data_IF_193312443285
#
_entry.id   IF_193312443285
#
_cell.length_a   1.000
_cell.length_b   1.000
_cell.length_c   1.000
_cell.angle_alpha   90.00
_cell.angle_beta   90.00
_cell.angle_gamma   90.00
#
_symmetry.space_group_name_H-M   'P 1'
#
loop_
_entity.id
_entity.type
_entity.pdbx_description
1 polymer ?
#
# COMPACT_ATOMS: atom_id res chain seq x y z
N UNK A 1 7.54 -9.88 11.18
CA UNK A 1 6.10 -9.68 10.56
C UNK A 1 5.35 -9.92 10.57
N UNK A 2 4.42 -10.98 11.65
CA UNK A 2 3.49 -12.04 11.53
C UNK A 2 2.08 -11.85 11.25
N UNK A 3 1.92 -10.24 10.88
CA UNK A 3 0.34 -10.01 10.33
C UNK A 3 -0.35 -10.99 9.13
N UNK A 4 -1.08 -11.53 9.76
CA UNK A 4 -1.52 -12.77 8.53
C UNK A 4 -2.61 -11.48 7.93
N UNK A 5 -3.16 -11.57 6.77
CA UNK A 5 -4.42 -11.10 6.01
C UNK A 5 -5.83 -11.42 6.93
N UNK A 6 -5.85 -12.34 7.65
CA UNK A 6 -7.20 -12.60 8.95
C UNK A 6 -6.64 -12.04 9.76
N UNK A 7 -5.13 -12.08 10.31
CA UNK A 7 -5.25 -11.18 11.59
C UNK A 7 -5.79 -10.06 11.42
N UNK A 8 -5.38 -9.39 10.28
CA UNK A 8 -5.60 -7.59 9.50
C UNK A 8 -7.36 -7.62 9.62
N UNK A 9 -7.73 -8.37 8.97
CA UNK A 9 -9.16 -9.03 8.38
C UNK A 9 -10.12 -8.66 9.77
N UNK A 10 -9.90 -9.64 10.88
CA UNK A 10 -10.57 -9.84 12.19
C UNK A 10 -10.35 -8.86 13.35
N UNK A 11 -8.68 -8.22 13.18
CA UNK A 11 -8.79 -6.29 13.87
C UNK A 11 -9.91 -5.45 13.30
N UNK A 12 -10.08 -5.51 12.07
CA UNK A 12 -10.53 -4.30 11.12
C UNK A 12 -11.86 -4.72 11.53
N UNK A 13 -12.68 -5.48 11.60
CA UNK A 13 -13.53 -6.41 11.80
C UNK A 13 -14.44 -6.02 13.33
N UNK A 14 -13.84 -6.47 14.26
CA UNK A 14 -13.63 -6.27 15.65
C UNK A 14 -14.03 -4.25 15.99
N UNK A 15 -13.04 -3.72 15.38
CA UNK A 15 -13.11 -2.78 15.00
C UNK A 15 -14.33 -1.75 14.66
N UNK A 16 -15.02 -2.44 13.61
CA UNK A 16 -16.04 -2.03 12.69
C UNK A 16 -17.06 -2.40 13.64
N UNK A 17 -17.46 -3.46 14.60
CA UNK A 17 -18.14 -3.80 15.68
C UNK A 17 -18.52 -2.76 16.56
N UNK A 18 -17.27 -2.28 17.22
CA UNK A 18 -16.76 -1.75 18.79
C UNK A 18 -17.61 -0.06 18.07
N UNK A 19 -17.46 0.29 16.89
CA UNK A 19 -18.23 1.81 16.51
C UNK A 19 -19.42 1.29 15.85
N UNK A 20 -20.04 0.14 16.00
CA UNK A 20 -21.57 -0.31 15.13
C UNK A 20 -21.79 0.47 14.02
N UNK A 21 -20.37 0.27 13.12
CA UNK A 21 -20.56 0.22 11.75
C UNK A 21 -20.40 -0.34 10.82
N UNK A 22 -20.54 -1.32 10.68
CA UNK A 22 -20.91 -2.56 10.32
C UNK A 22 -21.02 -2.52 8.98
N UNK A 23 -22.23 -1.73 8.74
CA UNK A 23 -23.34 -1.84 7.76
C UNK A 23 -23.22 -0.48 7.36
N UNK A 24 -22.46 0.58 7.21
CA UNK A 24 -22.47 1.33 6.69
C UNK A 24 -20.59 1.47 5.65
N UNK A 25 -19.82 0.64 5.83
CA UNK A 25 -18.69 0.18 4.98
C UNK A 25 -19.08 0.35 3.31
N UNK A 26 -19.22 1.09 2.54
CA UNK A 26 -19.70 0.46 1.49
C UNK A 26 -17.77 0.52 0.27
N UNK A 27 -16.63 1.20 0.82
CA UNK A 27 -15.84 0.91 -0.17
C UNK A 27 -14.00 -0.12 1.14
N UNK A 28 -13.50 -0.63 0.74
CA UNK A 28 -12.16 -0.85 1.41
C UNK A 28 -10.78 0.16 0.27
N UNK A 29 -10.30 1.25 0.90
CA UNK A 29 -8.40 1.44 0.11
C UNK A 29 -7.64 0.83 1.09
N UNK A 30 -7.24 0.60 0.19
CA UNK A 30 -5.37 -0.45 0.49
C UNK A 30 -4.40 -0.42 -0.08
N UNK A 31 -3.24 -0.94 -0.45
CA UNK A 31 -1.92 -1.07 -1.05
C UNK A 31 -2.34 -2.82 -1.73
N UNK A 32 -1.96 -2.70 -2.37
CA UNK A 32 -1.79 -3.68 -3.18
C UNK A 32 -0.99 -4.95 -3.00
N UNK A 33 -0.53 -5.07 -1.94
CA UNK A 33 -0.04 -6.54 -1.39
C UNK A 33 -0.56 -7.50 -1.65
N UNK A 34 0.17 -8.80 -1.53
CA UNK A 34 -0.76 -9.80 -1.30
C UNK A 34 -1.10 -10.33 0.11
N UNK A 35 -1.47 -9.64 1.37
CA UNK A 35 -1.48 -9.93 2.45
C UNK A 35 -3.45 -8.57 2.62
N UNK A 36 -2.94 -8.29 2.07
CA UNK A 36 -4.07 -7.11 1.72
C UNK A 36 -5.39 -8.36 0.47
N UNK A 37 -4.49 -8.15 -0.56
CA UNK A 37 -5.66 -8.22 -1.74
C UNK A 37 -5.24 -9.54 -2.43
N UNK A 38 -4.61 -10.53 -1.30
CA UNK A 38 -4.76 -12.09 -1.78
C UNK A 38 -6.00 -12.32 -2.05
N UNK A 39 -6.08 -13.71 -3.03
CA UNK A 39 -7.66 -14.21 -3.43
C UNK A 39 -7.87 -15.08 -2.44
N UNK A 40 -6.76 -15.71 -1.58
CA UNK A 40 -7.35 -16.59 -0.45
C UNK A 40 -7.29 -16.30 0.70
N UNK A 41 -6.19 -15.49 1.33
CA UNK A 41 -5.92 -14.70 2.52
C UNK A 41 -5.66 -13.30 2.49
N UNK A 42 -5.99 -12.76 1.61
CA UNK A 42 -6.42 -11.51 1.30
C UNK A 42 -7.05 -10.93 2.53
N UNK A 43 -6.43 -9.96 3.38
CA UNK A 43 -7.88 -9.05 4.08
C UNK A 43 -8.94 -8.78 3.45
N UNK A 44 -8.71 -8.00 2.65
CA UNK A 44 -10.05 -7.41 2.01
C UNK A 44 -11.15 -8.54 1.88
N UNK A 45 -10.65 -10.00 0.93
CA UNK A 45 -11.58 -11.00 1.12
C UNK A 45 -12.07 -11.29 2.65
N UNK A 46 -11.36 -11.56 3.23
CA UNK A 46 -11.81 -12.05 4.44
C UNK A 46 -12.53 -10.70 5.20
N UNK A 47 -12.39 -10.02 4.92
CA UNK A 47 -13.46 -8.61 5.52
C UNK A 47 -14.18 -8.51 5.04
N UNK A 48 -14.07 -8.83 3.24
CA UNK A 48 -15.70 -8.78 2.80
C UNK A 48 -16.76 -10.15 3.31
N UNK A 49 -16.02 -11.05 3.48
CA UNK A 49 -16.55 -12.33 4.10
C UNK A 49 -17.32 -12.68 5.12
N UNK A 50 -16.48 -11.39 6.35
CA UNK A 50 -16.94 -11.46 7.34
C UNK A 50 -18.23 -10.30 7.62
N UNK A 51 -18.52 -9.22 6.77
CA UNK A 51 -19.21 -8.27 6.08
C UNK A 51 -20.34 -8.82 6.20
N UNK A 52 -20.32 -10.58 5.23
CA UNK A 52 -21.20 -10.81 4.23
C UNK A 52 -22.15 -10.20 3.42
N UNK A 53 -21.46 -9.15 2.85
CA UNK A 53 -21.65 -7.95 1.82
C UNK A 53 -20.62 -7.61 0.65
N UNK A 54 -21.23 -7.77 -0.75
CA UNK A 54 -19.72 -7.11 -1.67
C UNK A 54 -19.65 -5.79 -1.25
N UNK A 55 -18.27 -5.75 -1.14
CA UNK A 55 -17.56 -4.35 -1.25
C UNK A 55 -16.82 -3.58 -2.07
N UNK A 56 -16.84 -2.67 -2.32
CA UNK A 56 -16.06 -1.36 -3.95
C UNK A 56 -14.62 -1.44 -2.72
N UNK A 57 -14.05 -2.43 -3.94
CA UNK A 57 -11.93 -1.87 -3.51
C UNK A 57 -11.52 -0.89 -4.77
N UNK A 58 -10.79 0.01 -3.62
CA UNK A 58 -10.27 0.96 -4.07
C UNK A 58 -8.84 0.99 -4.08
N UNK A 59 -8.25 0.33 -5.08
CA UNK A 59 -6.88 0.75 -4.45
C UNK A 59 -6.10 1.64 -4.17
N UNK A 60 -5.09 1.35 -3.83
CA UNK A 60 -4.44 2.80 -2.81
C UNK A 60 -3.56 3.47 -4.13
N UNK A 61 -4.20 4.88 -4.46
CA UNK A 61 -3.18 5.35 -5.39
C UNK A 61 -1.97 5.86 -5.72
N UNK A 62 -1.65 5.82 -4.15
CA UNK A 62 0.25 6.08 -3.80
C UNK A 62 0.58 5.02 -4.40
N UNK A 63 0.50 4.22 -4.00
CA UNK A 63 1.13 2.69 -4.14
C UNK A 63 0.94 2.56 -5.72
N UNK A 64 -0.16 2.53 -6.74
CA UNK A 64 -0.02 2.60 -7.93
C UNK A 64 0.94 3.31 -8.78
N UNK A 65 1.23 4.64 -7.84
CA UNK A 65 2.26 5.32 -8.54
C UNK A 65 3.62 5.15 -8.29
N UNK A 66 3.32 4.20 -6.69
CA UNK A 66 4.95 3.42 -6.83
C UNK A 66 5.62 2.30 -7.40
N UNK A 67 4.38 1.62 -8.27
CA UNK A 67 4.85 0.38 -8.62
C UNK A 67 4.87 1.46 -10.42
N UNK A 68 4.39 2.05 -10.88
CA UNK A 68 4.60 2.89 -12.19
C UNK A 68 5.99 3.26 -12.46
N UNK A 69 6.52 4.01 -10.86
CA UNK A 69 7.59 4.81 -10.96
C UNK A 69 8.74 4.00 -11.11
N UNK A 70 8.52 2.63 -10.09
CA UNK A 70 9.52 1.60 -9.89
C UNK A 70 9.80 0.72 -11.50
N UNK A 71 8.73 0.31 -12.33
CA UNK A 71 8.78 0.10 -13.40
C UNK A 71 9.47 1.00 -14.39
N UNK A 72 9.43 2.37 -14.38
CA UNK A 72 10.21 2.92 -15.23
C UNK A 72 11.96 3.27 -14.86
N UNK A 73 11.88 3.04 -13.21
CA UNK A 73 13.11 3.12 -12.88
C UNK A 73 14.17 1.40 -13.28
N UNK A 74 13.12 0.84 -12.96
CA UNK A 74 13.64 -0.94 -13.40
C UNK A 74 13.77 -0.80 -14.93
N UNK A 75 13.53 -0.15 -15.52
CA UNK A 75 13.92 -0.56 -17.73
C UNK A 75 14.37 0.66 -17.62
N UNK A 76 14.51 2.06 -17.04
CA UNK A 76 15.81 2.90 -17.30
C UNK A 76 17.35 3.14 -16.77
N UNK A 77 17.43 2.15 -15.78
CA UNK A 77 18.47 1.78 -14.59
C UNK A 77 18.51 0.90 -14.51
N UNK A 78 18.18 -0.69 -15.13
CA UNK A 78 18.59 -1.65 -15.31
C UNK A 78 19.29 -2.57 -13.96
N UNK A 79 18.63 -2.12 -13.29
CA UNK A 79 18.51 -3.16 -11.97
C UNK A 79 17.36 -2.83 -11.18
N UNK A 80 16.73 -3.91 -10.28
CA UNK A 80 15.90 -4.17 -8.92
C UNK A 80 16.90 -3.42 -7.96
N UNK A 81 16.80 -2.03 -7.83
CA UNK A 81 17.80 -1.54 -7.10
C UNK A 81 16.95 -1.97 -5.58
N UNK A 82 17.25 -2.53 -4.66
CA UNK A 82 17.29 -3.03 -3.90
C UNK A 82 18.12 -2.18 -2.55
N UNK A 83 17.83 -0.89 -2.53
CA UNK A 83 18.18 -0.05 -1.43
C UNK A 83 18.66 1.67 -1.92
N UNK A 84 19.20 2.40 -0.84
CA UNK A 84 19.78 3.74 -1.50
C UNK A 84 20.77 3.49 -2.03
N UNK A 85 21.88 2.54 -2.10
CA UNK A 85 23.17 2.54 -2.51
C UNK A 85 22.96 3.15 -4.61
N UNK A 86 21.55 3.58 -4.88
CA UNK A 86 21.62 3.86 -6.72
C UNK A 86 22.75 5.00 -6.58
N UNK A 87 23.64 4.97 -8.23
CA UNK A 87 23.97 5.99 -8.53
C UNK A 87 23.34 7.24 -8.19
N UNK A 88 22.31 7.57 -8.84
CA UNK A 88 21.49 8.70 -8.78
C UNK A 88 20.91 9.14 -7.74
N UNK A 89 20.56 8.01 -6.73
CA UNK A 89 20.27 8.54 -5.62
C UNK A 89 21.46 9.21 -4.56
N UNK A 90 22.28 8.75 -4.79
CA UNK A 90 23.97 9.17 -4.06
C UNK A 90 24.10 10.52 -4.58
N UNK A 91 23.90 10.94 -6.05
CA UNK A 91 23.83 11.58 -6.51
C UNK A 91 22.88 13.03 -5.93
N UNK A 92 21.31 12.85 -6.03
CA UNK A 92 20.63 13.39 -5.74
C UNK A 92 21.20 13.99 -3.84
N UNK A 93 21.49 13.17 -2.85
CA UNK A 93 21.82 13.41 -1.69
C UNK A 93 23.12 14.22 -1.89
N UNK A 94 24.36 13.80 -2.39
CA UNK A 94 25.19 14.81 -2.58
C UNK A 94 24.80 16.50 -2.80
N UNK A 95 24.09 16.58 -3.61
CA UNK A 95 23.41 17.79 -4.23
C UNK A 95 22.32 18.19 -3.62
N UNK A 96 22.21 17.75 -1.70
CA UNK A 96 20.73 18.57 -1.85
C UNK A 96 21.15 19.74 -1.05
N UNK A 97 22.41 20.00 -0.91
CA UNK A 97 22.87 21.27 0.26
C UNK A 97 22.84 22.54 -1.00
N UNK A 98 22.68 22.34 -2.19
CA UNK A 98 22.51 23.48 -3.42
C UNK A 98 20.93 23.62 -3.46
N UNK A 99 20.47 22.75 -3.30
CA UNK A 99 18.81 22.72 -3.46
C UNK A 99 18.65 24.49 -3.11
N UNK A 100 17.84 25.08 -3.72
CA UNK A 100 17.24 26.15 -3.30
C UNK A 100 15.95 25.90 -2.44
N UNK A 101 16.06 26.62 -1.07
CA UNK A 101 15.27 25.93 0.10
C UNK A 101 13.97 27.44 0.12
N UNK A 102 14.81 28.62 -0.28
CA UNK A 102 13.99 30.18 0.05
C UNK A 102 12.88 30.14 -0.50
N UNK A 103 12.09 29.42 -1.35
CA UNK A 103 11.21 29.38 -2.47
C UNK A 103 10.25 28.59 -2.16
N UNK A 104 9.69 27.80 -1.25
CA UNK A 104 8.69 26.97 -0.98
C UNK A 104 7.61 27.67 -0.16
#
# INVERSE_FOLDING_TARGET
DTGTGADQANAIFQTLEDWCITDNIQALCCDTTASNTGRIKGACILLEQLLQRNILYVPCRHHIYEIVLRSVFDVKFGTTTSGPDVPIFKRFQQFWSNVNTTNF
#
